data_IF_237559524272
#
_entry.id   IF_237559524272
#
_cell.length_a   1.000
_cell.length_b   1.000
_cell.length_c   1.000
_cell.angle_alpha   90.00
_cell.angle_beta   90.00
_cell.angle_gamma   90.00
#
_symmetry.space_group_name_H-M   'P 1'
#
loop_
_entity.id
_entity.type
_entity.pdbx_description
1 polymer ?
#
# COMPACT_ATOMS: atom_id res chain seq x y z
N UNK A 1 7.65 4.75 13.10
CA UNK A 1 7.50 4.52 11.62
C UNK A 1 6.92 3.12 11.02
N UNK A 2 5.78 2.50 10.45
CA UNK A 2 5.95 1.62 10.08
C UNK A 2 5.09 1.69 8.44
N UNK A 3 5.53 1.40 7.43
CA UNK A 3 5.00 0.72 5.90
C UNK A 3 4.25 -0.27 6.17
N UNK A 4 3.13 0.05 5.91
CA UNK A 4 1.65 -1.35 5.65
C UNK A 4 1.61 -1.43 4.42
N UNK A 5 0.03 -2.33 4.65
CA UNK A 5 -0.66 -2.53 3.27
C UNK A 5 -2.10 -1.59 3.61
N UNK A 6 -2.65 -1.38 2.62
CA UNK A 6 -4.15 -0.88 2.58
C UNK A 6 -4.78 -2.08 3.32
N UNK A 7 -6.24 -1.89 3.94
CA UNK A 7 -7.12 -2.98 4.59
C UNK A 7 -6.43 -4.37 5.22
N UNK A 8 -5.48 -3.97 5.84
CA UNK A 8 -4.84 -5.48 5.91
C UNK A 8 -6.13 -6.31 7.21
N UNK A 9 -7.08 -5.69 7.58
CA UNK A 9 -7.78 -6.22 8.70
C UNK A 9 -8.34 -7.69 7.92
N UNK A 10 -8.87 -8.65 8.81
CA UNK A 10 -9.52 -9.63 8.74
C UNK A 10 -10.62 -9.87 7.73
N UNK A 11 -10.40 -10.71 7.21
CA UNK A 11 -11.14 -10.85 5.65
C UNK A 11 -10.47 -10.15 4.52
N UNK A 12 -9.19 -9.44 5.00
CA UNK A 12 -9.00 -9.28 3.28
C UNK A 12 -8.32 -10.33 2.51
N UNK A 13 -8.84 -10.80 0.97
CA UNK A 13 -8.31 -11.95 0.42
C UNK A 13 -6.81 -11.78 0.36
N UNK A 14 -5.70 -10.57 0.47
CA UNK A 14 -4.37 -10.85 -0.22
C UNK A 14 -3.63 -11.58 1.36
N UNK A 15 -2.88 -12.61 0.93
CA UNK A 15 -2.03 -13.39 1.33
C UNK A 15 -1.32 -13.28 2.72
N UNK A 16 -0.92 -11.90 2.56
CA UNK A 16 -0.07 -11.28 3.49
C UNK A 16 -0.45 -10.14 4.71
N UNK A 17 -1.57 -10.11 4.26
CA UNK A 17 -2.45 -8.95 4.97
C UNK A 17 -2.45 -8.96 6.32
N UNK A 18 -2.01 -10.37 6.39
CA UNK A 18 -2.35 -10.80 8.49
C UNK A 18 -1.43 -10.21 9.02
N UNK A 19 0.63 -10.47 8.22
CA UNK A 19 1.58 -10.06 8.70
C UNK A 19 1.44 -8.29 8.98
N UNK A 20 1.07 -7.88 8.08
CA UNK A 20 0.88 -6.11 8.15
C UNK A 20 -0.22 -5.80 9.44
N UNK A 21 -1.87 -6.59 9.35
CA UNK A 21 -2.60 -6.49 10.56
C UNK A 21 -1.67 -6.58 11.67
N UNK A 22 -0.84 -7.76 12.33
CA UNK A 22 -0.25 -8.51 13.12
C UNK A 22 0.46 -7.11 13.62
N UNK A 23 1.25 -6.63 13.05
CA UNK A 23 2.52 -5.71 12.75
C UNK A 23 2.00 -4.46 13.34
N UNK A 24 0.58 -3.84 12.81
CA UNK A 24 -0.06 -2.64 13.34
C UNK A 24 -1.12 -3.10 14.39
N UNK A 25 -1.23 -4.19 15.19
CA UNK A 25 -1.46 -4.29 16.73
C UNK A 25 -0.28 -4.61 17.41
N UNK A 26 0.88 -4.97 16.94
CA UNK A 26 1.69 -5.19 18.12
C UNK A 26 2.16 -3.48 18.19
N UNK A 27 2.42 -2.41 17.36
CA UNK A 27 2.92 -1.40 17.35
C UNK A 27 1.55 -0.79 18.41
N UNK A 28 0.16 -0.66 17.95
CA UNK A 28 -0.65 0.12 18.86
C UNK A 28 -0.71 -0.37 20.27
N UNK A 29 -0.44 -1.62 21.20
CA UNK A 29 -0.25 -2.42 21.82
C UNK A 29 0.84 -2.02 22.52
N UNK A 30 1.88 -1.57 21.84
CA UNK A 30 3.26 -0.66 22.35
C UNK A 30 3.30 0.57 23.41
N UNK A 31 2.34 0.91 23.40
CA UNK A 31 2.19 2.27 23.40
C UNK A 31 2.80 3.36 23.15
N UNK A 32 3.57 3.45 22.33
CA UNK A 32 4.93 3.90 21.91
C UNK A 32 4.03 4.84 20.89
N UNK A 33 4.43 6.43 20.61
CA UNK A 33 3.56 7.22 19.24
C UNK A 33 4.03 6.43 18.02
N UNK A 34 2.96 6.45 17.18
CA UNK A 34 3.15 5.38 15.66
C UNK A 34 2.88 6.44 14.35
N UNK A 35 3.59 6.43 13.48
CA UNK A 35 2.75 6.61 12.12
C UNK A 35 2.72 5.35 11.33
N UNK A 36 1.56 5.15 10.94
CA UNK A 36 1.79 3.89 10.03
C UNK A 36 1.35 4.36 8.86
N UNK A 37 2.06 3.94 7.86
CA UNK A 37 1.61 4.66 5.99
C UNK A 37 1.13 3.26 5.46
N UNK A 38 0.09 3.32 5.46
CA UNK A 38 -0.37 2.03 4.28
C UNK A 38 -0.60 2.24 3.01
N UNK A 39 0.73 1.76 2.36
CA UNK A 39 0.75 1.61 0.71
C UNK A 39 0.32 0.96 0.19
N UNK A 40 -0.40 1.88 -1.09
CA UNK A 40 -0.71 0.92 -2.00
C UNK A 40 -0.26 0.61 -2.89
N UNK A 41 -1.22 0.08 -3.89
CA UNK A 41 0.11 -1.17 -4.82
C UNK A 41 0.82 -0.57 -6.19
N UNK A 42 2.26 -0.55 -5.97
CA UNK A 42 3.36 -0.01 -6.63
C UNK A 42 2.93 -0.02 -8.07
N UNK A 43 3.32 1.11 -8.91
CA UNK A 43 3.20 0.78 -10.19
C UNK A 43 4.26 0.16 -11.14
N UNK A 44 5.33 -0.27 -10.32
CA UNK A 44 6.62 -0.42 -10.73
C UNK A 44 6.06 -2.24 -10.77
N UNK A 45 5.13 -2.95 -9.58
CA UNK A 45 5.10 -3.79 -9.95
C UNK A 45 4.10 -4.50 -11.23
N UNK A 46 3.72 -3.32 -12.13
CA UNK A 46 3.20 -3.84 -13.43
C UNK A 46 4.13 -4.32 -14.47
N UNK A 47 5.86 -3.86 -13.82
CA UNK A 47 6.52 -4.30 -15.06
C UNK A 47 6.80 -5.77 -14.91
N UNK A 48 6.29 -6.95 -13.43
CA UNK A 48 6.84 -8.06 -13.60
C UNK A 48 5.46 -8.39 -14.64
N UNK A 49 4.47 -7.78 -15.17
CA UNK A 49 3.53 -8.64 -15.72
C UNK A 49 3.02 -8.36 -17.38
N UNK A 50 3.64 -6.11 -17.48
CA UNK A 50 3.42 -5.51 -18.59
C UNK A 50 4.57 -6.30 -19.96
N UNK A 51 5.31 -6.98 -19.75
CA UNK A 51 5.97 -7.69 -21.04
C UNK A 51 5.51 -8.52 -21.67
N UNK A 52 4.81 -9.56 -20.55
CA UNK A 52 3.97 -10.42 -21.51
C UNK A 52 2.78 -9.85 -22.00
N UNK A 53 2.32 -9.21 -21.14
CA UNK A 53 1.01 -8.60 -21.86
C UNK A 53 1.26 -7.80 -22.98
N UNK A 54 1.93 -7.27 -23.23
CA UNK A 54 2.45 -6.28 -24.73
C UNK A 54 2.55 -7.47 -25.50
N UNK A 55 3.47 -8.53 -25.54
CA UNK A 55 3.82 -9.54 -26.13
C UNK A 55 2.61 -10.65 -26.77
N UNK A 56 1.52 -10.92 -25.64
CA UNK A 56 0.52 -11.81 -26.23
C UNK A 56 -0.83 -10.58 -26.50
N UNK A 57 -0.70 -9.29 -26.34
CA UNK A 57 -2.05 -8.77 -26.47
C UNK A 57 -2.59 -9.06 -25.83
N UNK A 58 -2.99 -9.36 -24.29
CA UNK A 58 -3.58 -9.99 -23.19
C UNK A 58 -3.26 -9.56 -21.85
N UNK A 59 -4.37 -9.07 -21.37
CA UNK A 59 -4.26 -8.79 -19.69
C UNK A 59 -4.96 -9.69 -18.90
N UNK A 60 -3.89 -10.47 -18.54
CA UNK A 60 -4.53 -11.99 -17.58
C UNK A 60 -4.44 -11.49 -15.89
N UNK A 61 -5.54 -11.27 -15.27
CA UNK A 61 -5.68 -11.27 -14.24
C UNK A 61 -6.69 -11.64 -13.33
N UNK A 62 -7.29 -12.03 -12.48
CA UNK A 62 -7.66 -12.35 -11.49
C UNK A 62 -9.07 -11.22 -10.48
N UNK A 63 -8.51 -10.16 -11.05
CA UNK A 63 -9.18 -8.71 -9.99
C UNK A 63 -10.33 -8.90 -10.77
N UNK A 64 -11.36 -9.27 -11.75
CA UNK A 64 -12.43 -9.18 -12.14
C UNK A 64 -12.74 -7.41 -12.22
N UNK A 65 -13.53 -6.63 -11.90
CA UNK A 65 -14.13 -5.44 -12.16
C UNK A 65 -13.41 -4.63 -11.01
N UNK A 66 -12.31 -5.08 -10.10
CA UNK A 66 -11.48 -4.33 -9.15
C UNK A 66 -10.93 -3.49 -9.72
N UNK A 67 -10.64 -2.66 -8.94
CA UNK A 67 -10.18 -0.98 -9.24
C UNK A 67 -8.51 -1.24 -8.30
N UNK A 68 -7.77 -0.55 -9.37
CA UNK A 68 -6.44 -0.43 -8.46
C UNK A 68 -6.12 0.84 -8.26
N UNK A 69 -5.64 1.71 -7.46
CA UNK A 69 -5.17 2.77 -7.69
C UNK A 69 -3.33 2.53 -7.75
N UNK A 70 -2.57 2.81 -8.54
CA UNK A 70 -1.66 2.72 -8.09
C UNK A 70 -0.97 3.52 -8.07
N UNK A 71 0.50 3.90 -6.95
CA UNK A 71 1.26 4.71 -6.89
C UNK A 71 2.56 4.21 -7.49
N UNK A 72 3.96 5.40 -7.50
CA UNK A 72 4.71 5.15 -7.67
C UNK A 72 5.68 4.91 -6.18
N UNK A 73 6.77 4.37 -6.23
CA UNK A 73 7.43 3.91 -4.69
C UNK A 73 7.78 5.41 -4.56
N UNK A 74 8.37 6.11 -5.37
CA UNK A 74 8.81 7.44 -5.49
C UNK A 74 7.75 8.70 -4.99
N UNK A 75 6.96 8.60 -5.85
CA UNK A 75 5.46 9.08 -4.33
C UNK A 75 5.44 8.28 -2.97
N UNK A 76 5.33 7.12 -2.70
CA UNK A 76 5.25 6.85 -1.78
C UNK A 76 6.46 7.57 -0.99
N UNK A 77 7.57 7.55 -1.33
CA UNK A 77 8.67 7.58 -0.53
C UNK A 77 8.78 9.71 -0.03
N UNK A 78 8.44 9.97 -0.82
CA UNK A 78 8.16 11.62 -0.69
C UNK A 78 6.63 11.75 0.05
N UNK A 79 5.83 10.90 -0.01
CA UNK A 79 4.83 11.18 1.00
C UNK A 79 5.17 10.56 2.44
N UNK A 80 5.94 9.64 2.57
CA UNK A 80 6.03 9.08 4.01
C UNK A 80 7.63 10.45 4.30
N UNK A 81 8.54 10.73 3.54
CA UNK A 81 9.30 11.71 4.16
C UNK A 81 8.72 13.02 4.08
N UNK A 82 8.00 13.65 3.71
CA UNK A 82 6.82 15.03 4.21
C UNK A 82 6.17 14.35 5.24
N UNK A 83 5.94 13.49 5.76
CA UNK A 83 4.72 12.72 6.85
C UNK A 83 6.04 12.89 7.64
N UNK A 84 7.16 12.44 7.46
CA UNK A 84 8.03 12.35 8.85
C UNK A 84 8.86 13.92 9.01
N UNK A 85 8.83 14.71 8.26
CA UNK A 85 9.65 16.21 8.26
C UNK A 85 8.44 17.02 8.89
N UNK A 86 6.76 16.83 8.91
CA UNK A 86 6.34 17.39 9.43
C UNK A 86 6.15 17.93 11.00
N UNK A 87 7.00 16.91 11.53
CA UNK A 87 7.01 17.38 13.16
C UNK A 87 5.97 17.01 13.94
N UNK A 88 5.21 16.30 13.45
CA UNK A 88 3.89 16.11 13.87
C UNK A 88 3.93 14.90 14.95
N UNK A 89 3.42 14.96 16.81
CA UNK A 89 3.40 13.50 17.46
C UNK A 89 2.45 13.06 17.59
N UNK A 90 1.48 13.33 16.75
CA UNK A 90 0.15 12.49 16.77
C UNK A 90 0.37 11.30 16.16
N UNK A 91 -0.15 10.08 17.26
CA UNK A 91 -0.49 8.45 16.31
C UNK A 91 -1.15 8.84 15.39
N UNK A 92 -0.58 8.66 13.95
CA UNK A 92 -1.93 8.59 12.53
C UNK A 92 -1.73 7.17 11.74
N UNK A 93 -2.65 7.32 11.13
CA UNK A 93 -2.64 6.01 9.82
C UNK A 93 -2.42 6.75 8.39
N UNK A 94 -1.97 6.26 7.90
CA UNK A 94 -2.01 7.49 6.72
C UNK A 94 -2.55 6.35 5.52
N UNK A 95 -3.30 6.83 4.73
CA UNK A 95 -3.63 5.31 3.28
C UNK A 95 -2.82 6.19 2.30
N UNK A 96 -1.62 5.90 1.23
CA UNK A 96 -1.49 6.22 0.29
C UNK A 96 -1.54 5.66 -0.44
N UNK A 97 -2.37 6.23 -1.92
CA UNK A 97 -2.65 5.92 -3.08
C UNK A 97 -1.78 6.55 -4.60
N UNK A 98 -2.25 5.96 -5.40
CA UNK A 98 -2.15 7.10 -6.42
C UNK A 98 -3.72 7.96 -7.00
N UNK A 99 -3.38 8.61 -7.59
CA UNK A 99 -4.71 9.57 -7.87
C UNK A 99 -5.71 8.99 -8.57
N UNK A 100 -5.20 7.95 -8.80
CA UNK A 100 -6.91 7.35 -9.94
C UNK A 100 -7.01 5.77 -9.73
N UNK A 101 -7.98 5.48 -9.73
CA UNK A 101 -8.45 3.55 -9.89
C UNK A 101 -8.38 3.37 -11.03
N UNK A 102 -8.08 2.07 -11.14
CA UNK A 102 -8.10 1.99 -12.91
C UNK A 102 -8.91 0.26 -12.59
N UNK A 103 -9.24 -0.33 -14.00
CA UNK A 103 -9.46 -1.70 -14.05
C UNK A 103 -8.32 -2.51 -14.61
#
# INVERSE_FOLDING_TARGET
LYTSMPNPEPGSPVLFAGDHYGTEQAIKASGIPYTIFRNGWYQENLFMSLPHAISSGKWYTAAADGRIAHGARDDMAAAIAAGLASGSKESHIYTLTGPQAYT
#
